data_IF_977222092608
#
_entry.id   IF_977222092608
#
_cell.length_a   1.000
_cell.length_b   1.000
_cell.length_c   1.000
_cell.angle_alpha   90.00
_cell.angle_beta   90.00
_cell.angle_gamma   90.00
#
_symmetry.space_group_name_H-M   'P 1'
#
loop_
_entity.id
_entity.type
_entity.pdbx_description
1 polymer ?
#
# COMPACT_ATOMS: atom_id res chain seq x y z
N UNK A 1 9.68 6.45 -1.22
CA UNK A 1 7.80 5.32 -1.08
C UNK A 1 7.24 6.91 -0.93
N UNK A 2 6.23 7.31 -1.94
CA UNK A 2 5.40 8.46 -1.03
C UNK A 2 3.88 7.66 -1.10
N UNK A 3 3.10 8.23 0.30
CA UNK A 3 1.58 8.10 0.29
C UNK A 3 0.60 9.22 0.18
N UNK A 4 -0.27 9.16 -0.93
CA UNK A 4 -1.56 9.86 -0.55
C UNK A 4 -2.48 9.50 -0.14
N UNK A 5 -2.84 8.52 0.12
CA UNK A 5 -3.63 8.14 1.32
C UNK A 5 -3.13 7.63 2.63
N UNK A 6 -3.60 8.53 3.55
CA UNK A 6 -3.00 8.02 4.93
C UNK A 6 -4.15 7.88 5.95
N UNK A 7 -3.93 6.79 6.90
CA UNK A 7 -5.13 6.68 8.26
C UNK A 7 -4.38 6.81 9.31
N UNK A 8 -5.46 7.97 10.31
CA UNK A 8 -5.01 7.94 11.18
C UNK A 8 -6.04 7.73 12.27
N UNK A 9 -5.99 7.30 13.54
CA UNK A 9 -7.09 6.70 14.53
C UNK A 9 -6.25 7.74 15.74
N UNK A 10 -7.20 8.42 16.42
CA UNK A 10 -6.92 9.64 17.65
C UNK A 10 -7.98 9.12 18.44
N UNK A 11 -7.42 9.02 19.50
CA UNK A 11 -8.35 9.25 20.97
C UNK A 11 -8.47 10.43 21.37
N UNK A 12 -9.60 11.12 21.28
CA UNK A 12 -9.56 12.56 22.20
C UNK A 12 -10.31 12.73 23.40
N UNK A 13 -9.89 13.46 24.43
CA UNK A 13 -9.72 13.33 25.80
C UNK A 13 -11.59 13.86 26.05
N UNK A 14 -12.22 14.59 25.35
CA UNK A 14 -13.49 14.97 24.92
C UNK A 14 -14.30 14.92 23.79
N UNK A 15 -15.48 14.85 23.88
CA UNK A 15 -16.38 14.44 22.56
C UNK A 15 -16.54 16.28 21.98
N UNK A 16 -16.08 15.90 20.76
CA UNK A 16 -16.06 16.93 19.49
C UNK A 16 -16.93 16.36 18.64
N UNK A 17 -17.52 17.01 17.91
CA UNK A 17 -18.27 16.80 16.84
C UNK A 17 -17.56 16.40 15.67
N UNK A 18 -17.83 15.79 14.84
CA UNK A 18 -16.51 15.49 13.57
C UNK A 18 -16.67 16.16 12.54
N UNK A 19 -17.47 16.92 12.02
CA UNK A 19 -17.38 18.58 11.42
C UNK A 19 -16.53 19.61 12.06
N UNK A 20 -16.38 19.91 13.17
CA UNK A 20 -15.62 20.70 14.47
C UNK A 20 -14.00 20.06 14.10
N UNK A 21 -13.91 18.40 14.34
CA UNK A 21 -12.84 18.08 14.52
C UNK A 21 -12.18 18.69 13.00
N UNK A 22 -12.96 18.16 11.94
CA UNK A 22 -12.49 18.53 10.11
C UNK A 22 -11.96 20.26 10.31
N UNK A 23 -12.64 21.22 10.61
CA UNK A 23 -12.45 22.49 10.87
C UNK A 23 -11.01 23.03 11.77
N UNK A 24 -11.44 22.37 12.74
CA UNK A 24 -10.32 22.33 13.54
C UNK A 24 -8.68 21.87 13.68
N UNK A 25 -8.40 20.58 12.48
CA UNK A 25 -7.46 19.89 12.38
C UNK A 25 -6.98 21.18 10.81
N UNK A 26 -7.72 21.59 9.97
CA UNK A 26 -7.34 22.38 8.99
C UNK A 26 -6.89 23.91 8.99
N UNK A 27 -7.30 24.08 10.56
CA UNK A 27 -6.97 25.56 10.30
C UNK A 27 -5.14 25.33 11.24
N UNK A 28 -4.61 24.09 11.97
CA UNK A 28 -3.73 24.11 12.56
C UNK A 28 -2.31 23.40 11.76
N UNK A 29 -3.03 22.26 9.98
CA UNK A 29 -1.98 21.90 9.37
C UNK A 29 -1.53 22.60 8.15
N UNK A 30 0.07 22.81 7.49
CA UNK A 30 0.29 23.31 6.69
C UNK A 30 -0.41 22.75 5.20
N UNK A 31 -0.28 23.82 4.22
CA UNK A 31 -1.16 23.51 2.75
C UNK A 31 -1.02 21.89 2.01
N UNK A 32 0.23 21.79 2.45
CA UNK A 32 0.73 20.53 2.31
C UNK A 32 0.39 19.31 2.60
N UNK A 33 -0.67 19.66 3.98
CA UNK A 33 -1.40 18.45 4.11
C UNK A 33 -2.93 18.35 4.18
N UNK A 34 -3.64 17.62 3.55
CA UNK A 34 -5.16 18.00 3.92
C UNK A 34 -6.18 16.80 4.50
N UNK A 35 -7.04 17.04 4.99
CA UNK A 35 -7.97 16.45 5.95
C UNK A 35 -9.13 15.74 4.34
N UNK A 36 -8.72 14.88 4.22
CA UNK A 36 -9.78 13.68 3.04
C UNK A 36 -11.03 13.36 3.67
N UNK A 37 -10.81 12.73 4.75
CA UNK A 37 -12.27 12.65 5.65
C UNK A 37 -12.26 12.56 7.02
N UNK A 38 -12.91 12.45 7.93
CA UNK A 38 -12.84 11.83 9.35
C UNK A 38 -14.30 11.25 9.47
N UNK A 39 -14.01 10.04 10.24
CA UNK A 39 -15.06 9.19 10.28
C UNK A 39 -14.86 9.12 12.13
N UNK A 40 -15.93 8.76 12.72
CA UNK A 40 -16.13 8.42 14.11
C UNK A 40 -16.17 6.76 14.16
N UNK A 41 -14.96 5.94 14.91
CA UNK A 41 -15.16 4.79 14.59
C UNK A 41 -15.31 4.48 16.24
N UNK A 42 -15.98 2.96 16.35
CA UNK A 42 -16.23 2.46 17.75
C UNK A 42 -15.01 2.12 18.73
N UNK A 43 -15.53 2.15 20.08
CA UNK A 43 -14.00 2.57 20.51
C UNK A 43 -13.33 1.21 21.25
N UNK A 44 -14.15 0.26 20.87
CA UNK A 44 -13.59 -1.24 21.05
C UNK A 44 -12.66 -2.03 20.51
N UNK A 45 -11.81 -1.61 19.29
CA UNK A 45 -10.36 -2.35 18.91
C UNK A 45 -9.86 -1.31 17.76
N UNK A 46 -8.85 -1.31 18.29
CA UNK A 46 -7.68 -0.75 17.18
C UNK A 46 -7.75 -1.27 15.75
N UNK A 47 -8.06 -0.10 14.67
CA UNK A 47 -8.04 -1.16 13.59
C UNK A 47 -6.62 -1.15 12.96
N UNK A 48 -6.78 -2.36 12.02
CA UNK A 48 -6.05 -3.12 11.12
C UNK A 48 -5.66 -3.19 9.47
N UNK A 49 -4.51 -2.57 9.17
CA UNK A 49 -4.33 -2.44 8.01
C UNK A 49 -4.88 -4.09 7.34
N UNK A 50 -5.85 -4.13 6.54
CA UNK A 50 -6.58 -5.13 5.39
C UNK A 50 -5.80 -5.13 4.21
N UNK A 51 -5.70 -4.29 3.60
CA UNK A 51 -4.92 -4.22 2.11
C UNK A 51 -4.63 -2.87 2.12
N UNK A 52 -3.06 -2.53 1.04
CA UNK A 52 -2.62 -1.44 0.41
C UNK A 52 -2.69 -1.26 -1.27
N UNK A 53 -3.33 -0.34 -1.89
CA UNK A 53 -2.88 -0.48 -3.05
C UNK A 53 -1.93 0.47 -3.41
N UNK A 54 -0.69 0.04 -4.24
CA UNK A 54 0.57 1.11 -4.86
C UNK A 54 0.22 1.25 -6.25
N UNK A 55 0.83 2.43 -6.47
CA UNK A 55 0.94 2.76 -8.02
C UNK A 55 2.10 3.16 -7.93
N UNK A 56 3.26 2.09 -9.02
CA UNK A 56 4.19 2.33 -9.78
C UNK A 56 4.92 3.15 -11.35
N UNK A 57 5.17 4.08 -10.84
CA UNK A 57 5.90 4.22 -12.63
C UNK A 57 7.25 3.90 -13.14
N UNK A 58 6.97 3.34 -14.14
CA UNK A 58 8.69 2.64 -14.50
C UNK A 58 9.18 3.84 -15.11
N UNK A 59 10.47 3.74 -15.20
CA UNK A 59 11.18 4.15 -16.27
C UNK A 59 10.89 3.81 -17.92
N UNK A 60 10.83 4.59 -18.62
CA UNK A 60 10.92 4.59 -20.07
C UNK A 60 11.38 3.00 -20.24
N UNK A 61 10.51 1.75 -21.12
CA UNK A 61 10.86 0.98 -21.85
C UNK A 61 10.83 -0.28 -20.99
N UNK A 62 10.35 -0.30 -19.78
CA UNK A 62 9.77 -2.08 -19.25
C UNK A 62 8.74 -2.13 -18.47
N UNK A 63 7.78 -2.45 -19.16
CA UNK A 63 6.55 -2.56 -18.84
C UNK A 63 6.37 -4.61 -18.39
N UNK A 64 6.07 -4.63 -17.63
CA UNK A 64 5.35 -6.70 -17.32
C UNK A 64 4.76 -6.58 -18.31
N UNK A 65 4.38 -7.46 -19.32
CA UNK A 65 2.95 -7.74 -20.10
C UNK A 65 1.88 -8.84 -19.00
N UNK A 66 0.81 -8.79 -19.77
CA UNK A 66 0.17 -9.68 -18.86
C UNK A 66 0.18 -10.81 -19.00
N UNK A 67 0.94 -11.32 -19.55
CA UNK A 67 1.37 -12.81 -19.50
C UNK A 67 2.51 -13.25 -18.55
N UNK A 68 3.75 -12.18 -18.81
CA UNK A 68 4.71 -12.28 -17.39
C UNK A 68 3.40 -12.32 -15.80
N UNK A 69 2.93 -11.22 -15.83
CA UNK A 69 2.10 -11.02 -14.16
C UNK A 69 0.63 -12.38 -14.29
N UNK A 70 0.15 -12.86 -15.17
CA UNK A 70 -0.65 -13.69 -15.18
C UNK A 70 0.54 -15.08 -14.87
N UNK A 71 1.42 -15.35 -15.46
CA UNK A 71 2.53 -16.38 -15.01
C UNK A 71 3.31 -16.55 -13.55
N UNK A 72 3.30 -14.89 -13.04
CA UNK A 72 3.14 -14.73 -11.35
C UNK A 72 2.33 -15.09 -10.62
N UNK A 73 0.97 -14.92 -10.93
CA UNK A 73 -0.15 -14.97 -10.08
C UNK A 73 -0.41 -16.13 -10.14
N UNK A 74 -0.40 -16.92 -11.60
CA UNK A 74 -0.69 -18.55 -11.08
C UNK A 74 0.05 -19.33 -10.54
N UNK A 75 1.26 -19.00 -9.74
CA UNK A 75 2.35 -19.71 -9.28
C UNK A 75 1.82 -19.91 -7.52
N UNK A 76 1.93 -20.70 -7.02
CA UNK A 76 1.18 -21.30 -5.59
C UNK A 76 1.99 -20.56 -4.80
N UNK A 77 3.10 -20.72 -4.75
CA UNK A 77 4.46 -19.88 -4.07
C UNK A 77 5.63 -19.14 -4.66
N UNK A 78 6.01 -17.60 -4.15
CA UNK A 78 6.78 -17.22 -4.76
C UNK A 78 7.38 -16.87 -3.56
N UNK A 79 9.14 -17.46 -3.69
CA UNK A 79 9.90 -16.88 -2.94
C UNK A 79 10.55 -15.68 -2.60
N UNK A 80 10.67 -14.99 -1.34
CA UNK A 80 11.74 -14.00 -1.81
C UNK A 80 12.57 -13.83 -0.50
N UNK A 81 14.12 -12.94 -0.49
CA UNK A 81 14.81 -13.24 0.82
C UNK A 81 14.71 -12.28 1.17
N UNK A 82 14.68 -11.62 2.42
CA UNK A 82 14.18 -10.47 3.09
C UNK A 82 16.01 -10.05 3.81
N UNK A 83 16.85 -9.06 3.23
CA UNK A 83 17.64 -8.85 4.06
C UNK A 83 18.27 -9.22 4.80
N UNK A 84 17.18 -8.91 6.30
CA UNK A 84 17.67 -8.46 7.38
C UNK A 84 17.02 -9.56 8.30
N UNK A 85 16.68 -10.87 7.38
CA UNK A 85 16.01 -12.30 7.99
C UNK A 85 16.87 -13.44 7.23
N UNK A 86 16.76 -14.55 8.19
CA UNK A 86 17.40 -15.79 7.42
C UNK A 86 16.03 -16.56 6.41
N UNK A 87 15.11 -16.13 6.83
CA UNK A 87 14.28 -16.25 6.52
C UNK A 87 13.02 -16.29 5.53
N UNK A 88 13.63 -17.15 4.55
CA UNK A 88 12.51 -17.11 2.87
C UNK A 88 10.85 -16.47 3.22
N UNK A 89 10.41 -15.16 2.42
CA UNK A 89 9.22 -15.01 2.59
C UNK A 89 8.37 -15.52 1.46
N UNK A 90 7.22 -16.35 1.63
CA UNK A 90 6.49 -16.61 0.62
C UNK A 90 5.52 -14.95 0.26
N UNK A 91 5.44 -14.41 -0.82
CA UNK A 91 4.97 -13.48 -0.92
C UNK A 91 3.67 -13.79 -2.12
N UNK A 92 3.37 -14.52 -2.25
CA UNK A 92 2.08 -15.08 -3.39
C UNK A 92 0.39 -15.03 -2.48
N UNK A 93 0.81 -15.64 -0.86
CA UNK A 93 -0.38 -14.61 0.08
C UNK A 93 -0.63 -13.65 -0.23
N UNK A 94 -0.17 -12.69 -0.67
CA UNK A 94 -0.11 -11.21 0.09
C UNK A 94 -0.55 -10.55 -1.12
N UNK A 95 -0.68 -11.27 -2.60
CA UNK A 95 -0.87 -10.78 -4.09
C UNK A 95 -2.08 -10.89 -4.14
N UNK A 96 -2.96 -10.23 -3.85
CA UNK A 96 -4.54 -9.95 -4.55
C UNK A 96 -4.62 -9.87 -5.83
N UNK A 97 -3.70 -8.47 -6.54
CA UNK A 97 -3.87 -8.48 -8.19
C UNK A 97 -2.69 -7.77 -8.50
N UNK A 98 -2.31 -7.57 -9.70
CA UNK A 98 -1.28 -7.14 -10.41
C UNK A 98 -2.04 -6.29 -11.78
N UNK A 99 -1.66 -5.18 -11.83
CA UNK A 99 -2.63 -4.21 -12.96
C UNK A 99 -1.60 -3.67 -13.44
N UNK A 100 -1.59 -3.70 -14.94
CA UNK A 100 -0.33 -3.01 -15.78
C UNK A 100 -1.36 -2.01 -17.28
N UNK A 101 -0.63 -0.99 -17.41
CA UNK A 101 -1.00 -0.45 -18.73
C UNK A 101 0.36 0.31 -19.17
N UNK A 102 0.06 1.30 -20.20
CA UNK A 102 1.59 1.99 -20.62
C UNK A 102 2.34 2.54 -19.81
N UNK A 103 1.78 2.90 -18.99
CA UNK A 103 2.60 4.00 -17.99
C UNK A 103 2.64 3.83 -16.32
N UNK A 104 1.76 2.88 -16.49
CA UNK A 104 1.73 2.66 -14.63
C UNK A 104 1.47 0.91 -14.09
N UNK A 105 2.54 0.68 -13.42
CA UNK A 105 1.95 -0.84 -12.83
C UNK A 105 1.52 -0.97 -11.25
N UNK A 106 -0.09 -0.98 -11.14
CA UNK A 106 -1.06 -1.15 -9.98
C UNK A 106 -0.63 -2.64 -9.61
N UNK A 107 -0.57 -2.16 -7.86
CA UNK A 107 -0.39 -3.61 -6.93
C UNK A 107 -1.04 -3.55 -5.91
N UNK A 108 -2.17 -4.51 -5.60
CA UNK A 108 -3.34 -4.72 -4.46
C UNK A 108 -2.25 -5.95 -3.79
N UNK A 109 -1.79 -5.42 -2.35
CA UNK A 109 -1.27 -6.37 -1.43
C UNK A 109 -2.65 -6.53 -0.53
N UNK A 110 -2.64 -7.11 0.14
CA UNK A 110 -2.75 -7.45 1.81
C UNK A 110 -1.97 -8.22 2.90
N UNK A 111 -2.72 -8.12 4.09
CA UNK A 111 -1.89 -8.31 5.20
C UNK A 111 -2.09 -9.83 5.37
N UNK A 112 -1.14 -10.51 6.01
CA UNK A 112 -1.14 -12.06 6.34
C UNK A 112 -0.52 -11.98 7.59
N UNK A 113 -0.69 -13.00 8.32
CA UNK A 113 0.14 -13.39 9.38
C UNK A 113 1.44 -12.95 9.60
N UNK A 114 2.11 -13.19 8.01
CA UNK A 114 3.82 -13.53 7.80
C UNK A 114 3.98 -12.07 7.96
N UNK A 115 3.24 -11.45 7.86
CA UNK A 115 3.32 -9.94 6.93
C UNK A 115 2.42 -9.76 5.47
N UNK A 116 3.18 -8.20 4.83
CA UNK A 116 2.80 -8.04 3.68
C UNK A 116 3.72 -8.19 2.55
N UNK A 117 3.42 -8.25 1.51
CA UNK A 117 4.36 -7.94 0.67
C UNK A 117 5.16 -6.49 0.44
N UNK A 118 6.24 -6.54 -0.12
CA UNK A 118 6.87 -5.17 -0.75
C UNK A 118 6.29 -4.75 -1.65
N UNK A 119 6.16 -3.53 -2.34
CA UNK A 119 6.15 -3.17 -3.72
C UNK A 119 7.61 -3.89 -4.90
N UNK A 120 8.48 -3.30 -4.18
CA UNK A 120 9.64 -3.97 -4.77
C UNK A 120 10.09 -5.70 -4.57
N UNK A 121 9.62 -6.13 -3.67
CA UNK A 121 9.56 -7.45 -3.93
C UNK A 121 8.73 -8.00 -5.02
N UNK A 122 7.62 -7.49 -5.05
CA UNK A 122 6.72 -7.85 -6.43
C UNK A 122 7.28 -7.27 -7.63
N UNK A 123 7.91 -6.21 -7.71
CA UNK A 123 8.55 -6.08 -8.84
C UNK A 123 9.45 -6.38 -9.75
N UNK A 124 10.59 -6.82 -8.54
CA UNK A 124 11.40 -7.95 -8.37
C UNK A 124 11.17 -9.24 -9.43
N UNK A 125 9.91 -9.74 -8.91
CA UNK A 125 9.98 -10.87 -9.64
C UNK A 125 9.01 -10.76 -10.89
N UNK A 126 8.52 -9.60 -11.27
CA UNK A 126 7.96 -9.09 -12.84
C UNK A 126 9.33 -8.56 -13.47
N UNK A 127 10.35 -8.75 -13.11
CA UNK A 127 11.72 -9.08 -13.47
C UNK A 127 12.23 -7.03 -13.53
N UNK A 128 11.50 -5.92 -12.83
CA UNK A 128 11.78 -4.88 -12.47
C UNK A 128 12.76 -4.94 -11.84
N UNK A 129 13.74 -3.77 -11.66
CA UNK A 129 14.95 -3.50 -10.73
C UNK A 129 14.85 -1.64 -10.46
N UNK A 130 14.69 -1.89 -9.13
CA UNK A 130 14.72 -0.39 -8.32
C UNK A 130 16.22 0.25 -8.55
N UNK A 131 16.64 1.50 -9.27
CA UNK A 131 17.20 2.66 -9.82
C UNK A 131 17.36 2.22 -11.05
N UNK A 132 17.06 0.62 -11.87
CA UNK A 132 17.02 0.73 -13.35
C UNK A 132 16.05 0.93 -13.93
N UNK A 133 14.82 0.36 -13.53
CA UNK A 133 13.71 0.48 -14.52
C UNK A 133 12.66 0.89 -13.48
N UNK A 134 12.76 1.19 -11.98
CA UNK A 134 11.75 2.54 -11.46
C UNK A 134 13.18 2.98 -10.47
N UNK A 135 12.34 4.49 -9.97
CA UNK A 135 13.02 4.77 -8.64
C UNK A 135 12.70 4.61 -7.26
N UNK A 136 12.84 4.46 -6.16
CA UNK A 136 11.84 3.79 -5.25
C UNK A 136 11.15 5.25 -4.78
N UNK A 137 10.85 6.48 -5.38
CA UNK A 137 10.02 7.59 -5.22
C UNK A 137 8.80 7.45 -6.03
N UNK A 138 8.79 6.24 -7.19
CA UNK A 138 7.77 6.42 -8.24
C UNK A 138 7.09 5.24 -7.89
N UNK A 139 7.30 4.57 -6.74
CA UNK A 139 6.56 3.90 -5.58
C UNK A 139 5.44 4.77 -4.77
N UNK A 140 4.16 4.96 -5.16
CA UNK A 140 2.88 5.53 -4.55
C UNK A 140 2.08 4.81 -4.24
N UNK A 141 1.81 4.52 -2.22
CA UNK A 141 0.55 4.04 -1.98
C UNK A 141 -0.41 4.85 -1.74
N UNK A 142 -1.59 4.63 -3.06
CA UNK A 142 -2.41 5.45 -3.10
C UNK A 142 -3.91 5.21 -2.64
N UNK A 143 -3.90 3.99 -1.61
CA UNK A 143 -5.12 3.48 -0.58
C UNK A 143 -4.68 2.92 0.61
N UNK A 144 -5.15 3.21 1.61
CA UNK A 144 -4.65 1.98 2.98
C UNK A 144 -6.62 1.12 3.45
N UNK A 145 -6.91 0.41 3.14
CA UNK A 145 -8.20 -0.07 3.69
C UNK A 145 -7.48 -0.86 5.08
N UNK A 146 -8.30 -0.60 6.00
CA UNK A 146 -8.40 -0.95 7.30
C UNK A 146 -9.32 -1.89 7.79
N UNK A 147 -9.49 -2.68 8.59
CA UNK A 147 -10.49 -3.33 8.78
C UNK A 147 -11.67 -3.03 10.13
N UNK A 148 -12.75 -2.87 9.40
CA UNK A 148 -13.33 -1.80 10.52
C UNK A 148 -13.85 -2.69 11.48
N UNK A 149 -13.76 -2.52 12.85
CA UNK A 149 -14.44 -3.21 14.18
C UNK A 149 -16.02 -3.08 13.18
N UNK A 150 -16.59 -4.28 13.10
CA UNK A 150 -18.21 -4.64 12.83
C UNK A 150 -18.67 -3.89 14.43
#
# INVERSE_FOLDING_TARGET
>A
MKGIDEKLELELCEHIQVSEIKSRLKKQLPQSIQITSVDQIATRQKSSVTDVTYVVRPKEGKMPGVKEINELLSRDVINTQRKRKKLTFDLRPSVINITTDSQFIGLNLKMTPKGIARPEEVLSHLGLKAGKDYELSEIVRTRVNLSSSP
#
